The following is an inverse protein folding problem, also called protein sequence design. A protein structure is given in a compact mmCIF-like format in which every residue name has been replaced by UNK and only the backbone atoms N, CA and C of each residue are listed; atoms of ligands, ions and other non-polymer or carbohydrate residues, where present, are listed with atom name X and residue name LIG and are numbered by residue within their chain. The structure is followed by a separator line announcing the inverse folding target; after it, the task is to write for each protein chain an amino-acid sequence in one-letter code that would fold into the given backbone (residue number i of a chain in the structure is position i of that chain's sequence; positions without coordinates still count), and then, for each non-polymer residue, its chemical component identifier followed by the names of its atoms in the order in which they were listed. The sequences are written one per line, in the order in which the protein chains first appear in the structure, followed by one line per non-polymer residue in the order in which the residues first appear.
data_IF_012603709027
#
_entry.id   IF_012603709027
#
_cell.length_a   1.000
_cell.length_b   1.000
_cell.length_c   1.000
_cell.angle_alpha   90.00
_cell.angle_beta   90.00
_cell.angle_gamma   90.00
#
_symmetry.space_group_name_H-M   'P 1'
#
loop_
_entity.id
_entity.type
_entity.pdbx_description
1 polymer ?
#
# COMPACT_ATOMS: atom_id res chain seq x y z
N UNK A 1 -5.23 7.13 -18.00
CA UNK A 1 -5.90 6.09 -17.70
C UNK A 1 -7.45 6.70 -16.92
N UNK A 2 -7.05 7.90 -16.24
CA UNK A 2 -8.49 8.23 -15.64
C UNK A 2 -9.36 9.21 -16.67
N UNK A 3 -10.78 8.37 -16.61
CA UNK A 3 -11.75 8.91 -17.37
C UNK A 3 -12.14 10.58 -17.48
N UNK A 4 -12.67 11.02 -18.58
CA UNK A 4 -13.09 12.54 -19.05
C UNK A 4 -13.70 13.27 -17.65
N UNK A 5 -14.85 12.19 -16.75
CA UNK A 5 -15.11 13.14 -16.13
C UNK A 5 -15.24 13.24 -14.87
N UNK A 6 -13.87 12.39 -14.14
CA UNK A 6 -13.29 12.90 -13.09
C UNK A 6 -12.34 13.84 -13.51
N UNK A 7 -12.83 15.50 -12.97
CA UNK A 7 -12.27 16.59 -13.10
C UNK A 7 -11.42 17.25 -12.13
N UNK A 8 -10.61 16.02 -11.09
CA UNK A 8 -10.00 16.23 -10.29
C UNK A 8 -8.85 15.79 -10.38
N UNK A 9 -7.54 16.73 -10.48
CA UNK A 9 -6.41 16.55 -10.84
C UNK A 9 -5.42 15.53 -9.98
N UNK A 10 -5.36 14.60 -10.28
CA UNK A 10 -4.54 13.50 -9.12
C UNK A 10 -3.61 12.94 -8.65
N UNK A 11 -2.26 14.39 -9.34
CA UNK A 11 -1.21 14.69 -8.93
C UNK A 11 -1.47 15.38 -7.52
N UNK A 12 -2.31 16.99 -7.86
CA UNK A 12 -2.51 17.39 -7.16
C UNK A 12 -3.59 16.84 -5.71
N UNK A 13 -4.47 15.75 -6.02
CA UNK A 13 -4.86 15.42 -4.95
C UNK A 13 -4.34 14.05 -3.84
N UNK A 14 -3.08 13.54 -4.45
CA UNK A 14 -2.25 12.83 -3.78
C UNK A 14 -1.47 14.02 -2.90
N UNK A 15 -0.67 14.77 -3.61
CA UNK A 15 -0.19 15.73 -3.40
C UNK A 15 -0.33 16.57 -1.79
N UNK A 16 -1.67 16.88 -1.84
CA UNK A 16 -2.36 17.36 -0.75
C UNK A 16 -2.39 16.95 0.40
N UNK A 17 -3.06 15.47 -0.07
CA UNK A 17 -3.15 14.54 0.49
C UNK A 17 -1.75 14.14 1.61
N UNK A 18 -0.82 14.42 1.32
CA UNK A 18 0.39 14.16 1.46
C UNK A 18 1.58 14.91 2.11
N UNK A 19 1.12 16.46 1.64
CA UNK A 19 1.51 17.12 2.35
C UNK A 19 0.45 17.56 3.62
N UNK A 20 -0.66 17.52 3.68
CA UNK A 20 -1.70 17.72 5.07
C UNK A 20 -1.33 16.77 5.81
N UNK A 21 -0.71 15.56 5.34
CA UNK A 21 -0.43 14.45 6.39
C UNK A 21 0.97 14.92 7.28
N UNK A 22 2.07 15.14 6.29
CA UNK A 22 3.21 15.63 7.04
C UNK A 22 3.00 16.94 7.79
N UNK A 23 2.41 17.96 7.43
CA UNK A 23 1.56 18.95 8.61
C UNK A 23 1.07 18.52 9.65
N UNK A 24 0.46 17.60 9.91
CA UNK A 24 -0.20 16.97 11.19
C UNK A 24 0.63 16.07 11.95
N UNK A 25 2.19 16.18 11.37
CA UNK A 25 2.83 15.40 12.09
C UNK A 25 3.18 16.08 13.34
N UNK A 26 3.24 15.92 14.60
CA UNK A 26 3.59 16.22 15.67
C UNK A 26 5.28 15.90 16.00
N UNK A 27 5.33 17.70 15.50
CA UNK A 27 7.46 17.92 15.29
C UNK A 27 7.19 19.11 16.55
N UNK A 28 8.01 19.07 17.17
CA UNK A 28 8.39 19.77 18.24
C UNK A 28 9.90 20.64 17.91
N UNK A 29 9.77 21.91 18.22
CA UNK A 29 10.69 23.19 17.96
C UNK A 29 12.49 22.59 18.00
N UNK A 30 12.37 21.60 19.11
CA UNK A 30 13.51 20.97 19.08
C UNK A 30 14.18 19.97 18.23
N UNK A 31 13.02 19.53 17.45
CA UNK A 31 13.55 18.45 16.29
C UNK A 31 14.64 18.39 15.48
N UNK A 32 15.76 17.60 15.25
CA UNK A 32 16.57 18.29 14.20
C UNK A 32 15.87 17.41 12.45
N UNK A 33 16.49 18.13 11.46
CA UNK A 33 15.78 17.57 10.17
C UNK A 33 15.82 16.31 10.40
N UNK A 34 16.37 15.45 10.48
CA UNK A 34 15.99 13.76 10.81
C UNK A 34 15.01 13.78 10.88
N UNK A 35 14.70 14.05 12.44
CA UNK A 35 14.03 13.34 13.63
C UNK A 35 12.52 14.02 12.82
N UNK A 36 12.49 15.36 11.99
CA UNK A 36 11.56 15.82 11.52
C UNK A 36 10.77 14.84 10.42
N UNK A 37 11.66 14.80 9.37
CA UNK A 37 11.73 13.82 8.60
C UNK A 37 11.01 12.26 9.00
N UNK A 38 11.58 11.72 10.12
CA UNK A 38 11.21 10.36 10.50
C UNK A 38 9.54 10.49 11.31
N UNK A 39 9.56 11.52 11.73
CA UNK A 39 8.62 11.59 12.65
C UNK A 39 7.18 11.91 11.10
N UNK A 40 7.53 12.71 10.34
CA UNK A 40 6.98 12.35 8.47
C UNK A 40 6.34 10.83 8.21
N UNK A 41 7.36 10.46 8.23
CA UNK A 41 7.62 9.25 7.38
C UNK A 41 6.66 7.73 8.14
N UNK A 42 7.08 8.18 9.96
CA UNK A 42 5.91 7.64 10.25
C UNK A 42 4.61 7.94 10.45
N UNK A 43 4.29 8.81 10.31
CA UNK A 43 2.69 9.40 10.14
C UNK A 43 1.93 8.84 8.82
N UNK A 44 3.59 9.20 7.63
CA UNK A 44 2.65 8.54 6.55
C UNK A 44 2.35 6.80 6.49
N UNK A 45 3.53 6.58 7.04
CA UNK A 45 2.95 5.27 7.26
C UNK A 45 1.54 4.48 8.22
N UNK A 46 1.39 4.99 9.59
CA UNK A 46 0.58 4.50 10.21
C UNK A 46 -0.73 5.19 9.09
N UNK A 47 -0.87 5.99 8.85
CA UNK A 47 -1.92 6.80 7.88
C UNK A 47 -2.55 6.21 6.33
N UNK A 48 -1.54 5.69 5.78
CA UNK A 48 -1.51 5.53 4.38
C UNK A 48 -1.59 3.50 4.34
N UNK A 49 -0.18 3.33 4.75
CA UNK A 49 -0.05 1.93 4.46
C UNK A 49 -0.42 0.75 5.71
N UNK A 50 0.00 1.02 6.89
CA UNK A 50 -0.21 0.51 8.12
C UNK A 50 -2.16 0.34 7.81
N UNK A 51 -2.52 1.26 8.13
CA UNK A 51 -4.10 1.21 7.80
C UNK A 51 -4.88 0.38 6.87
N UNK A 52 -4.50 0.68 5.50
CA UNK A 52 -4.69 0.05 4.68
C UNK A 52 -4.49 -1.80 4.96
N UNK A 53 -2.68 -1.94 4.92
CA UNK A 53 -2.75 -3.13 5.66
C UNK A 53 -3.77 -3.99 6.22
N UNK A 54 -3.73 -3.07 7.75
CA UNK A 54 -5.03 -3.61 8.84
C UNK A 54 -6.12 -3.97 8.27
N UNK A 55 -6.67 -2.52 7.46
CA UNK A 55 -8.01 -3.03 7.08
C UNK A 55 -8.21 -4.08 5.91
N UNK A 56 -7.45 -4.32 4.61
CA UNK A 56 -7.23 -5.44 4.07
C UNK A 56 -7.09 -7.20 4.82
N UNK A 57 -6.11 -7.31 6.10
CA UNK A 57 -5.83 -7.86 6.64
C UNK A 57 -7.25 -8.63 7.15
N UNK A 58 -8.04 -7.41 8.05
CA UNK A 58 -9.06 -7.82 9.16
C UNK A 58 -10.15 -8.77 7.84
N UNK A 59 -10.76 -7.49 6.84
CA UNK A 59 -11.78 -7.81 5.73
C UNK A 59 -11.37 -9.23 5.36
N UNK A 60 -10.16 -9.75 4.63
CA UNK A 60 -9.77 -10.77 4.24
C UNK A 60 -9.88 -12.35 5.04
N UNK A 61 -9.44 -11.74 5.97
CA UNK A 61 -9.25 -13.18 7.36
C UNK A 61 -11.00 -13.15 7.96
N UNK A 62 -11.44 -12.26 8.26
CA UNK A 62 -12.91 -12.24 8.26
C UNK A 62 -13.86 -13.17 7.88
N UNK A 63 -13.82 -12.65 6.31
CA UNK A 63 -14.17 -13.42 5.09
C UNK A 63 -14.01 -14.79 5.39
N UNK A 64 -13.12 -15.25 5.96
CA UNK A 64 -13.13 -16.63 6.17
C UNK A 64 -12.95 -17.14 7.55
N UNK A 65 -14.03 -16.07 8.48
CA UNK A 65 -13.86 -16.72 9.67
C UNK A 65 -12.78 -16.79 10.56
N UNK A 66 -11.86 -16.27 10.13
CA UNK A 66 -10.35 -16.34 10.75
C UNK A 66 -10.37 -14.88 11.57
N UNK A 67 -10.14 -14.93 12.87
CA UNK A 67 -9.71 -13.88 13.74
C UNK A 67 -7.69 -13.53 13.36
N UNK A 68 -7.58 -12.37 12.72
CA UNK A 68 -6.33 -12.11 12.90
C UNK A 68 -5.89 -10.85 14.06
N UNK A 69 -4.43 -11.07 14.72
CA UNK A 69 -4.30 -10.14 15.42
C UNK A 69 -3.00 -9.67 15.58
N UNK A 70 -3.01 -8.42 15.89
CA UNK A 70 -1.41 -7.77 15.01
C UNK A 70 -0.74 -7.23 16.47
N UNK A 71 0.14 -7.68 16.77
CA UNK A 71 0.34 -7.20 18.32
C UNK A 71 1.13 -5.91 18.01
N UNK A 72 1.73 -6.08 17.22
CA UNK A 72 2.65 -4.66 17.19
C UNK A 72 2.05 -3.83 16.32
N UNK A 73 0.99 -3.57 16.15
CA UNK A 73 -0.16 -2.74 15.68
C UNK A 73 -0.79 -1.82 17.11
N UNK A 74 -0.58 -2.60 18.30
CA UNK A 74 -1.12 -2.01 19.74
C UNK A 74 -0.77 -0.42 19.90
N UNK A 75 -2.01 0.50 20.01
CA UNK A 75 -1.50 1.70 20.04
C UNK A 75 -0.73 2.15 21.04
N UNK A 76 -0.67 1.87 21.94
CA UNK A 76 -0.01 2.26 22.88
C UNK A 76 1.56 1.41 22.93
N UNK A 77 2.03 0.71 21.85
CA UNK A 77 3.07 0.60 21.21
C UNK A 77 3.64 1.37 20.37
N UNK A 78 2.86 2.18 19.77
CA UNK A 78 2.79 3.47 18.67
C UNK A 78 2.73 4.61 19.53
N UNK A 79 1.86 4.84 20.36
CA UNK A 79 2.34 6.41 20.91
C UNK A 79 3.84 6.04 22.30
N UNK A 80 4.16 5.01 22.46
CA UNK A 80 5.71 5.13 23.27
C UNK A 80 6.72 5.34 22.29
N UNK A 81 6.72 4.37 21.50
CA UNK A 81 7.46 4.68 20.31
C UNK A 81 7.91 5.73 19.37
N UNK A 82 6.29 6.96 19.09
CA UNK A 82 6.81 7.45 18.70
C UNK A 82 7.54 8.74 19.15
N UNK A 83 7.48 9.23 20.62
CA UNK A 83 8.23 9.83 21.36
C UNK A 83 9.88 9.03 21.63
N UNK A 84 10.10 7.68 20.84
CA UNK A 84 11.05 7.38 21.04
C UNK A 84 12.44 8.08 20.38
N UNK A 85 13.89 8.49 20.31
CA UNK A 85 14.55 8.87 19.52
C UNK A 85 14.91 8.46 18.75
N UNK A 86 15.31 9.17 17.25
CA UNK A 86 15.44 8.09 16.26
C UNK A 86 16.62 7.06 16.54
N UNK A 87 17.89 7.54 16.80
CA UNK A 87 19.06 7.15 17.38
C UNK A 87 18.73 5.38 17.80
N UNK A 88 17.74 5.22 18.89
CA UNK A 88 17.29 3.95 19.71
C UNK A 88 16.44 3.41 18.73
N UNK A 89 15.90 3.79 17.86
CA UNK A 89 15.14 2.53 16.78
C UNK A 89 16.38 2.23 16.18
N UNK A 90 16.82 2.93 15.50
CA UNK A 90 17.91 2.54 14.40
C UNK A 90 19.12 2.01 14.98
N UNK A 91 19.56 1.52 16.16
CA UNK A 91 20.57 1.25 17.25
C UNK A 91 21.52 0.23 16.90
N UNK A 92 22.50 0.71 16.55
CA UNK A 92 23.51 -0.06 15.40
C UNK A 92 23.69 0.23 14.15
N UNK A 93 22.51 0.87 13.64
CA UNK A 93 22.49 1.52 12.06
C UNK A 93 21.48 0.01 11.54
N UNK A 94 20.81 -0.46 11.89
CA UNK A 94 19.82 -1.76 11.75
C UNK A 94 18.24 -1.38 12.02
N UNK A 95 17.72 -2.12 11.42
CA UNK A 95 16.27 -1.97 11.24
C UNK A 95 16.07 -2.64 12.65
N UNK A 96 14.93 -2.13 13.02
CA UNK A 96 14.10 -2.77 14.59
C UNK A 96 15.45 -2.81 15.73
N UNK A 97 16.57 -2.01 15.99
CA UNK A 97 17.59 -1.94 16.13
C UNK A 97 17.21 -1.94 17.83
N UNK A 98 15.92 -1.17 18.81
CA UNK A 98 15.66 -0.93 19.95
C UNK A 98 14.95 -2.52 20.42
N UNK A 99 14.46 -2.99 19.19
CA UNK A 99 13.37 -4.03 19.29
C UNK A 99 14.54 -5.53 19.74
N UNK A 100 15.47 -5.57 18.63
CA UNK A 100 16.47 -6.42 18.87
C UNK A 100 17.18 -6.68 19.77
N UNK A 101 17.66 -5.36 20.78
CA UNK A 101 18.25 -5.10 22.17
C UNK A 101 17.72 -5.50 23.18
N UNK A 102 16.13 -5.48 22.79
CA UNK A 102 15.50 -6.07 24.02
C UNK A 102 15.00 -7.49 23.86
N UNK A 103 15.58 -8.03 22.90
CA UNK A 103 15.09 -9.47 22.68
C UNK A 103 16.19 -10.26 22.91
N UNK A 104 17.09 -9.66 23.14
CA UNK A 104 18.55 -10.54 23.34
C UNK A 104 18.82 -11.70 23.90
N UNK A 105 17.81 -11.19 25.34
CA UNK A 105 17.53 -12.75 26.53
C UNK A 105 16.66 -13.61 26.08
N UNK A 106 15.64 -13.45 24.59
CA UNK A 106 14.87 -14.06 25.07
C UNK A 106 14.74 -14.83 23.78
N UNK A 107 15.40 -14.06 22.71
CA UNK A 107 15.09 -15.07 21.18
C UNK A 107 16.97 -15.48 21.05
N UNK A 108 16.85 -16.82 20.42
CA UNK A 108 18.10 -16.93 19.82
C UNK A 108 19.17 -16.09 18.81
N UNK A 109 19.94 -16.19 18.71
CA UNK A 109 21.18 -15.17 17.92
C UNK A 109 20.50 -15.60 16.31
N UNK A 110 20.59 -16.50 15.96
CA UNK A 110 20.20 -16.41 14.72
C UNK A 110 18.83 -15.86 13.91
N UNK A 111 17.70 -16.15 14.97
CA UNK A 111 16.24 -14.92 14.92
C UNK A 111 16.83 -13.57 15.21
N UNK A 112 17.07 -13.34 15.98
CA UNK A 112 17.81 -11.76 16.80
C UNK A 112 18.32 -10.96 15.51
N UNK A 113 18.96 -11.60 14.80
CA UNK A 113 19.90 -10.92 13.81
C UNK A 113 19.80 -11.16 11.95
N UNK A 114 18.39 -12.17 12.41
CA UNK A 114 18.13 -12.33 10.47
C UNK A 114 17.90 -11.00 9.94
N UNK A 115 18.15 -11.34 8.87
CA UNK A 115 17.75 -10.11 7.72
C UNK A 115 16.70 -10.25 7.14
N UNK A 116 15.93 -8.99 7.13
CA UNK A 116 14.55 -8.84 6.94
C UNK A 116 14.27 -9.55 4.76
N UNK A 117 13.59 -11.12 4.93
CA UNK A 117 13.52 -11.32 3.95
C UNK A 117 12.01 -10.75 3.07
N UNK A 118 11.73 -10.34 2.04
CA UNK A 118 10.55 -9.61 1.57
C UNK A 118 9.69 -11.04 1.05
N UNK A 119 8.74 -10.89 1.02
CA UNK A 119 7.70 -11.62 0.76
C UNK A 119 7.81 -12.59 -0.69
N UNK A 120 7.95 -13.98 -0.42
CA UNK A 120 7.89 -14.40 -2.35
C UNK A 120 6.74 -13.46 -3.13
N UNK A 121 6.80 -13.22 -4.12
CA UNK A 121 6.20 -12.02 -5.06
C UNK A 121 5.83 -13.14 -6.20
N UNK A 122 4.65 -13.40 -6.91
CA UNK A 122 4.25 -14.23 -7.67
C UNK A 122 4.65 -13.55 -9.03
N UNK A 123 5.37 -14.90 -9.51
CA UNK A 123 6.31 -14.31 -10.86
C UNK A 123 5.47 -15.88 -12.07
N UNK A 124 4.12 -16.02 -11.49
CA UNK A 124 3.76 -17.26 -12.51
C UNK A 124 3.32 -16.12 -14.00
N UNK A 125 3.85 -16.96 -14.91
CA UNK A 125 3.42 -16.11 -16.02
C UNK A 125 2.08 -16.15 -16.86
N UNK A 126 1.59 -17.62 -16.04
CA UNK A 126 -0.11 -17.71 -16.30
C UNK A 126 -0.93 -17.23 -15.81
N UNK A 127 -0.61 -16.48 -14.34
CA UNK A 127 -1.51 -15.50 -13.64
C UNK A 127 -1.63 -14.34 -14.91
N UNK A 128 0.14 -13.80 -15.13
CA UNK A 128 -0.09 -12.64 -15.89
C UNK A 128 -1.03 -12.90 -17.15
N UNK A 129 -1.23 -13.67 -18.06
CA UNK A 129 -1.76 -14.06 -19.34
C UNK A 129 -3.37 -14.26 -18.59
N UNK A 130 -3.80 -14.88 -17.51
CA UNK A 130 -4.74 -14.75 -17.14
C UNK A 130 -5.30 -13.43 -16.85
N UNK A 131 -5.11 -12.76 -16.52
CA UNK A 131 -5.27 -11.19 -15.91
C UNK A 131 -5.13 -10.68 -17.39
N UNK A 132 -4.44 -10.59 -18.49
CA UNK A 132 -4.75 -10.46 -19.60
C UNK A 132 -5.61 -10.64 -20.30
N UNK A 133 -5.90 -11.85 -20.33
CA UNK A 133 -7.06 -12.26 -21.06
C UNK A 133 -8.40 -11.88 -20.27
N UNK A 134 -8.65 -11.64 -18.63
CA UNK A 134 -9.85 -11.13 -18.25
C UNK A 134 -9.76 -9.88 -18.98
N UNK A 135 -9.10 -8.92 -18.76
CA UNK A 135 -9.13 -7.61 -19.00
C UNK A 135 -9.72 -7.61 -20.70
N UNK A 136 -8.62 -8.17 -21.12
CA UNK A 136 -9.25 -8.17 -23.00
C UNK A 136 -10.61 -8.37 -23.23
N UNK A 137 -11.31 -9.58 -22.76
CA UNK A 137 -12.38 -9.85 -22.23
C UNK A 137 -13.21 -8.40 -21.72
N UNK A 138 -12.89 -7.54 -20.40
CA UNK A 138 -13.84 -6.59 -19.99
C UNK A 138 -13.55 -5.33 -21.00
N UNK A 139 -12.85 -5.21 -21.61
CA UNK A 139 -12.39 -3.90 -22.94
C UNK A 139 -13.74 -4.37 -23.40
N UNK A 140 -13.72 -5.98 -24.39
CA UNK A 140 -15.02 -5.79 -25.22
C UNK A 140 -16.34 -5.65 -24.63
N UNK A 141 -16.81 -5.44 -23.42
CA UNK A 141 -18.07 -5.11 -22.62
C UNK A 141 -18.18 -4.09 -22.60
N UNK A 142 -19.85 -3.34 -23.37
CA UNK A 142 -19.94 -2.14 -23.53
C UNK A 142 -20.13 -1.34 -22.31
N UNK A 143 -20.87 -2.30 -21.44
CA UNK A 143 -21.21 -1.19 -20.57
C UNK A 143 -20.77 -1.82 -18.96
N UNK A 144 -19.41 -2.36 -19.14
CA UNK A 144 -18.61 -2.22 -17.88
C UNK A 144 -18.15 -1.39 -16.85
N UNK A 145 -18.92 -0.87 -15.65
CA UNK A 145 -18.84 0.06 -15.03
C UNK A 145 -17.15 0.76 -14.86
N UNK A 146 -16.35 -0.06 -15.01
CA UNK A 146 -15.14 0.28 -14.86
C UNK A 146 -14.94 2.22 -15.97
N UNK A 147 -15.40 1.45 -16.75
CA UNK A 147 -15.06 2.62 -17.89
C UNK A 147 -16.31 4.31 -17.69
N UNK A 148 -16.56 3.95 -16.67
CA UNK A 148 -16.73 5.30 -15.68
C UNK A 148 -16.17 5.73 -15.47
N UNK A 149 -14.54 5.77 -14.88
CA UNK A 149 -13.18 5.61 -14.09
C UNK A 149 -12.21 5.60 -14.70
N UNK A 150 -12.42 4.81 -15.62
CA UNK A 150 -11.07 4.84 -16.60
C UNK A 150 -11.32 4.38 -18.72
N UNK A 151 -10.42 5.23 -19.22
CA UNK A 151 -10.54 5.84 -20.76
C UNK A 151 -10.56 3.81 -20.96
N UNK A 152 -10.98 3.52 -21.91
CA UNK A 152 -11.05 2.17 -22.57
C UNK A 152 -9.52 2.54 -23.37
N UNK A 153 -9.68 3.47 -24.43
CA UNK A 153 -8.35 4.03 -24.75
C UNK A 153 -6.85 3.43 -23.67
N UNK A 154 -6.87 4.09 -22.70
CA UNK A 154 -5.78 4.58 -21.41
C UNK A 154 -5.59 2.96 -21.10
N UNK A 155 -6.41 1.92 -21.19
CA UNK A 155 -6.62 0.31 -21.01
C UNK A 155 -6.27 -0.46 -21.97
N UNK A 156 -6.53 -0.15 -23.01
CA UNK A 156 -5.88 -0.68 -24.38
C UNK A 156 -4.49 -0.41 -24.84
N UNK A 157 -4.28 1.03 -24.42
CA UNK A 157 -2.45 1.23 -24.66
C UNK A 157 -1.31 0.62 -23.45
N UNK A 158 -2.65 0.41 -22.37
CA UNK A 158 -1.71 -0.43 -21.19
C UNK A 158 -1.44 -1.81 -21.27
N UNK A 159 -2.26 -2.02 -22.15
CA UNK A 159 -2.27 -3.75 -22.48
C UNK A 159 -1.03 -4.16 -23.46
N UNK A 160 -1.26 -2.78 -24.14
CA UNK A 160 -0.14 -3.03 -25.59
C UNK A 160 1.30 -2.58 -25.61
N UNK A 161 1.28 -1.79 -24.17
CA UNK A 161 2.74 -0.97 -23.98
C UNK A 161 3.67 -2.29 -23.24
N UNK A 162 5.23 -1.57 -23.50
CA UNK A 162 6.11 -1.91 -22.84
C UNK A 162 6.45 -1.44 -21.37
N UNK A 163 5.70 -2.33 -19.86
CA UNK A 163 5.67 -2.07 -18.75
C UNK A 163 7.12 -2.56 -18.21
N UNK A 164 8.39 -2.45 -18.35
CA UNK A 164 9.23 -2.80 -18.04
C UNK A 164 9.56 -1.92 -16.12
N UNK A 165 9.02 -1.20 -16.02
CA UNK A 165 9.18 -0.14 -14.96
C UNK A 165 7.75 -1.06 -14.04
N UNK A 166 7.95 -0.52 -12.76
CA UNK A 166 6.50 -1.15 -11.71
C UNK A 166 5.86 0.94 -11.80
N UNK A 167 4.71 0.49 -11.62
CA UNK A 167 3.94 1.54 -11.84
C UNK A 167 3.80 2.24 -10.43
N UNK A 168 3.84 1.49 -9.53
CA UNK A 168 4.00 2.16 -7.99
C UNK A 168 4.91 1.56 -7.16
N UNK A 169 6.12 1.43 -7.28
CA UNK A 169 7.24 1.09 -6.49
C UNK A 169 7.32 0.09 -6.60
N UNK A 170 7.92 -0.92 -6.00
CA UNK A 170 8.10 -2.06 -5.94
C UNK A 170 7.25 -3.35 -6.25
N UNK A 171 5.81 -2.64 -5.46
CA UNK A 171 5.19 -3.47 -5.42
C UNK A 171 3.87 -4.13 -6.51
N UNK A 172 3.56 -2.68 -7.20
CA UNK A 172 2.59 -2.92 -8.90
C UNK A 172 3.44 -2.97 -10.31
N UNK A 173 3.22 -4.58 -10.44
CA UNK A 173 3.42 -4.61 -11.84
C UNK A 173 2.18 -4.69 -12.64
N UNK A 174 2.65 -5.05 -13.84
CA UNK A 174 1.42 -5.05 -14.94
C UNK A 174 0.71 -6.27 -14.68
N UNK A 175 0.65 -7.48 -13.94
CA UNK A 175 -0.37 -7.98 -13.50
C UNK A 175 -0.87 -7.99 -12.79
N UNK A 176 -0.57 -6.91 -11.45
CA UNK A 176 -1.11 -6.48 -10.06
C UNK A 176 -2.23 -5.13 -10.90
N UNK A 177 -1.55 -4.31 -11.58
CA UNK A 177 -2.57 -3.13 -12.39
C UNK A 177 -3.77 -3.85 -13.25
N UNK A 178 -3.20 -5.10 -13.92
CA UNK A 178 -4.90 -5.55 -14.61
C UNK A 178 -5.51 -6.30 -13.31
N UNK A 179 -5.21 -6.87 -12.00
CA UNK A 179 -5.88 -7.66 -11.18
C UNK A 179 -6.50 -6.21 -10.62
N UNK A 180 -5.98 -5.24 -10.16
CA UNK A 180 -6.27 -4.19 -9.34
C UNK A 180 -7.80 -3.50 -10.32
N UNK A 181 -7.43 -3.60 -11.81
CA UNK A 181 -8.55 -3.07 -12.17
C UNK A 181 -10.09 -3.83 -12.51
N UNK A 182 -9.51 -5.26 -12.84
CA UNK A 182 -10.68 -6.72 -12.35
C UNK A 182 -11.36 -5.92 -11.56
N UNK A 183 -10.98 -6.04 -10.21
CA UNK A 183 -11.08 -5.97 -9.04
C UNK A 183 -12.21 -4.85 -8.67
N UNK A 184 -11.93 -3.27 -9.26
CA UNK A 184 -12.53 -2.36 -9.18
C UNK A 184 -13.51 -2.53 -10.13
N UNK A 185 -13.73 -2.74 -11.33
CA UNK A 185 -14.96 -3.37 -11.73
C UNK A 185 -15.68 -4.08 -11.47
N UNK A 186 -15.26 -5.38 -10.78
CA UNK A 186 -16.11 -6.40 -9.90
C UNK A 186 -16.30 -5.55 -9.02
N UNK A 187 -16.31 -5.05 -8.25
CA UNK A 187 -16.94 -3.87 -7.03
C UNK A 187 -17.37 -3.24 -7.52
N UNK A 188 -17.66 -2.77 -8.16
CA UNK A 188 -18.94 -1.75 -9.37
C UNK A 188 -19.92 -2.45 -9.37
N UNK A 189 -19.83 -3.37 -10.04
CA UNK A 189 -20.99 -4.37 -10.32
C UNK A 189 -21.34 -5.30 -9.08
N UNK A 190 -21.01 -5.65 -8.66
CA UNK A 190 -21.44 -7.08 -7.14
C UNK A 190 -21.89 -5.93 -5.97
N UNK A 191 -21.16 -4.62 -5.98
CA UNK A 191 -22.21 -3.95 -4.82
C UNK A 191 -23.17 -2.54 -5.36
N UNK A 192 -23.11 -2.74 -6.65
CA UNK A 192 -24.39 -1.45 -7.25
C UNK A 192 -23.78 -0.46 -7.28
N UNK A 193 -22.23 0.10 -7.33
CA UNK A 193 -21.72 1.43 -6.83
C UNK A 193 -21.98 2.50 -7.98
N UNK A 194 -23.13 3.26 -7.46
CA UNK A 194 -23.01 4.42 -9.08
C UNK A 194 -22.39 5.20 -8.65
N UNK A 195 -21.77 5.57 -9.67
CA UNK A 195 -20.85 6.71 -9.82
C UNK A 195 -21.39 8.09 -10.15
N UNK A 196 -21.55 8.80 -8.82
CA UNK A 196 -21.92 10.22 -10.21
C UNK A 196 -21.14 11.20 -10.16
N UNK A 197 -21.04 11.85 -11.10
CA UNK A 197 -20.09 12.82 -11.68
C UNK A 197 -20.75 14.06 -12.39
#
# INVERSE_FOLDING_TARGET
MLGPDLKQDPVAFVMDAYYKTCRESDILPENTPLERRMKEMVNLNFRWFMQTLLDRKDRMSMYASLEVRVPFCDYRIAEYLYGVPWQFKDLGGREKGLLRRAMEDVLPEQVLFRKKSPYPKTHDPRYEKLMEQKLAGLLAQKQAPLFHLVRRSGVTAYLEGDHSWPWYGQLMRRPQVMAWLLQVNFWLEHYRVDCLF
#
